data_IF_907252186467
#
_entry.id   IF_907252186467
#
_cell.length_a   1.000
_cell.length_b   1.000
_cell.length_c   1.000
_cell.angle_alpha   90.00
_cell.angle_beta   90.00
_cell.angle_gamma   90.00
#
_symmetry.space_group_name_H-M   'P 1'
#
loop_
_entity.id
_entity.type
_entity.pdbx_description
1 polymer ?
#
# COMPACT_ATOMS: atom_id res chain seq x y z
N UNK A 1 6.42 12.81 5.25
CA UNK A 1 6.47 11.84 5.47
C UNK A 1 6.89 11.84 7.09
N UNK A 2 6.48 10.92 8.38
CA UNK A 2 6.90 10.75 9.38
C UNK A 2 6.98 9.35 9.62
N UNK A 3 8.30 9.04 10.15
CA UNK A 3 8.73 7.82 10.87
C UNK A 3 7.58 7.39 12.11
N UNK A 4 7.17 6.59 12.62
CA UNK A 4 6.19 6.10 13.83
C UNK A 4 6.24 4.86 13.85
N UNK A 5 6.02 4.64 15.10
CA UNK A 5 5.64 2.95 16.26
C UNK A 5 4.86 3.14 15.60
N UNK A 6 4.24 1.47 15.87
CA UNK A 6 3.64 0.15 15.48
C UNK A 6 2.46 0.74 16.37
N UNK A 7 2.45 1.22 17.20
CA UNK A 7 0.92 1.49 18.38
C UNK A 7 0.63 3.03 17.79
N UNK A 8 1.64 4.20 17.30
CA UNK A 8 1.07 5.29 16.67
C UNK A 8 0.26 5.00 14.85
N UNK A 9 1.17 4.01 14.09
CA UNK A 9 0.68 3.12 13.25
C UNK A 9 -0.73 2.27 13.86
N UNK A 10 -1.14 1.88 14.42
CA UNK A 10 -2.35 1.23 15.26
C UNK A 10 -3.82 1.95 15.23
N UNK A 11 -3.37 3.14 15.45
CA UNK A 11 -4.12 3.88 15.97
C UNK A 11 -4.47 4.79 14.60
N UNK A 12 -3.53 5.16 14.01
CA UNK A 12 -4.19 5.85 12.54
C UNK A 12 -4.95 4.94 11.80
N UNK A 13 -4.87 3.35 11.89
CA UNK A 13 -5.55 2.51 11.43
C UNK A 13 -6.95 2.41 11.79
N UNK A 14 -6.85 2.55 13.50
CA UNK A 14 -8.31 2.53 14.00
C UNK A 14 -9.38 3.87 13.44
N UNK A 15 -8.97 4.90 13.60
CA UNK A 15 -9.19 6.13 12.71
C UNK A 15 -9.64 5.82 12.10
N UNK A 16 -9.80 4.94 10.52
CA UNK A 16 -10.26 4.83 9.31
C UNK A 16 -11.63 4.96 9.39
N UNK A 17 -12.38 5.90 8.83
CA UNK A 17 -13.76 6.01 8.63
C UNK A 17 -14.69 4.79 7.80
N UNK A 18 -14.14 4.17 6.67
CA UNK A 18 -14.25 2.60 6.04
C UNK A 18 -14.81 1.90 6.75
N UNK A 19 -15.95 0.85 6.99
CA UNK A 19 -16.09 0.08 7.81
C UNK A 19 -15.11 -1.35 7.31
N UNK A 20 -14.79 -1.17 5.91
CA UNK A 20 -14.30 -2.33 5.32
C UNK A 20 -13.03 -1.80 4.53
N UNK A 21 -11.97 -0.62 4.49
CA UNK A 21 -11.76 -0.36 4.04
C UNK A 21 -10.46 -1.01 2.63
N UNK A 22 -10.52 -0.36 1.54
CA UNK A 22 -9.50 -0.89 0.65
C UNK A 22 -7.94 -0.83 0.82
N UNK A 23 -7.40 -1.80 0.79
CA UNK A 23 -5.79 -1.36 1.37
C UNK A 23 -5.06 -2.14 -0.02
N UNK A 24 -4.48 -1.31 -0.71
CA UNK A 24 -3.72 -1.28 -2.27
C UNK A 24 -1.77 -1.77 -1.62
N UNK A 25 -1.26 -2.88 -1.75
CA UNK A 25 -0.30 -3.15 -1.49
C UNK A 25 0.97 -3.85 -2.46
N UNK A 26 1.67 -3.21 -2.03
CA UNK A 26 3.28 -3.38 -3.36
C UNK A 26 3.15 -5.41 -3.58
N UNK A 27 2.95 -5.56 -4.70
CA UNK A 27 3.09 -7.19 -4.96
C UNK A 27 4.90 -7.71 -4.80
N UNK A 28 4.57 -8.90 -5.90
CA UNK A 28 6.04 -9.35 -5.74
C UNK A 28 7.36 -9.70 -4.95
N UNK A 29 8.52 -9.39 -5.33
CA UNK A 29 9.10 -9.01 -3.88
C UNK A 29 9.20 -8.12 -3.09
N UNK A 30 8.67 -7.11 -3.72
CA UNK A 30 8.62 -5.76 -2.75
C UNK A 30 7.41 -5.65 -1.53
N UNK A 31 6.60 -7.01 -1.57
CA UNK A 31 5.47 -6.86 -0.73
C UNK A 31 5.87 -6.24 0.75
N UNK A 32 4.96 -5.26 1.42
CA UNK A 32 5.51 -4.89 2.74
C UNK A 32 4.96 -6.13 3.80
N UNK A 33 5.09 -7.10 4.03
CA UNK A 33 5.02 -7.84 5.19
C UNK A 33 4.68 -7.72 6.77
N UNK A 34 5.68 -6.57 6.66
CA UNK A 34 5.55 -6.05 8.20
C UNK A 34 4.57 -5.10 8.41
N UNK A 35 4.05 -4.52 7.63
CA UNK A 35 3.25 -3.04 7.39
C UNK A 35 2.04 -4.33 7.05
N UNK A 36 1.55 -4.68 6.13
CA UNK A 36 0.39 -5.74 5.75
C UNK A 36 0.22 -6.37 7.41
N UNK A 37 1.17 -7.15 7.77
CA UNK A 37 0.64 -7.82 9.45
C UNK A 37 0.09 -6.85 10.39
N UNK A 38 0.39 -5.88 10.37
CA UNK A 38 0.32 -4.56 11.27
C UNK A 38 -1.65 -4.31 11.16
N UNK A 39 -1.65 -4.34 9.39
CA UNK A 39 -2.76 -4.35 9.29
C UNK A 39 -3.78 -5.08 9.43
N UNK A 40 -3.25 -6.50 8.98
CA UNK A 40 -4.19 -7.17 9.10
C UNK A 40 -4.86 -7.51 11.02
N UNK A 41 -3.68 -7.42 11.67
CA UNK A 41 -3.99 -7.20 13.38
C UNK A 41 -4.63 -6.17 13.74
N UNK A 42 -4.91 -5.11 13.20
CA UNK A 42 -5.53 -3.71 12.94
C UNK A 42 -6.88 -3.46 12.98
N UNK A 43 -7.24 -3.80 11.49
CA UNK A 43 -8.53 -4.12 11.21
C UNK A 43 -9.43 -5.32 11.40
N UNK A 44 -11.03 -5.52 11.55
CA UNK A 44 -11.20 -6.57 11.86
C UNK A 44 -11.96 -7.18 10.01
N UNK A 45 -12.02 -6.22 9.68
CA UNK A 45 -12.43 -6.65 8.17
C UNK A 45 -11.98 -5.28 7.06
N UNK A 46 -10.80 -5.77 5.99
CA UNK A 46 -10.61 -4.75 4.87
C UNK A 46 -10.43 -5.80 3.45
N UNK A 47 -10.54 -4.82 2.18
CA UNK A 47 -10.42 -5.41 0.74
C UNK A 47 -8.85 -5.21 0.45
N UNK A 48 -8.03 -6.41 0.64
CA UNK A 48 -6.54 -6.46 0.19
C UNK A 48 -6.63 -6.75 -1.39
N UNK A 49 -6.10 -5.10 -2.25
CA UNK A 49 -5.67 -5.08 -3.67
C UNK A 49 -4.09 -6.01 -3.62
N UNK A 50 -4.07 -6.80 -4.71
CA UNK A 50 -2.35 -7.04 -4.65
C UNK A 50 -2.33 -7.01 -6.39
N UNK A 51 -1.37 -6.35 -7.02
CA UNK A 51 -1.04 -6.90 -8.56
C UNK A 51 0.02 -8.01 -8.38
N UNK A 52 -0.03 -9.09 -8.71
CA UNK A 52 1.12 -10.20 -9.13
C UNK A 52 1.41 -10.59 -7.53
N UNK A 53 0.61 -10.80 -6.45
CA UNK A 53 0.55 -11.57 -5.44
C UNK A 53 1.83 -12.43 -5.17
N UNK A 54 2.62 -12.65 -4.33
CA UNK A 54 3.54 -14.00 -3.57
C UNK A 54 2.28 -14.48 -2.45
N UNK A 55 2.63 -15.97 -2.13
CA UNK A 55 1.92 -16.94 -1.27
C UNK A 55 2.34 -16.22 0.04
N UNK A 56 1.20 -16.45 0.98
CA UNK A 56 1.45 -15.75 2.33
C UNK A 56 0.52 -14.56 3.06
N UNK A 57 -0.16 -13.81 1.87
CA UNK A 57 -1.11 -13.11 2.39
C UNK A 57 -2.20 -13.68 3.48
N UNK A 58 -2.75 -12.66 4.21
CA UNK A 58 -3.58 -12.98 5.16
C UNK A 58 -4.95 -13.98 4.37
N UNK A 59 -5.41 -14.89 5.30
CA UNK A 59 -6.57 -15.88 4.90
C UNK A 59 -7.28 -15.98 6.36
N UNK A 60 -7.77 -15.08 6.43
CA UNK A 60 -8.86 -14.76 7.83
C UNK A 60 -10.56 -14.56 7.01
N UNK A 61 -11.67 -14.73 7.97
CA UNK A 61 -12.76 -13.95 7.97
C UNK A 61 -12.45 -12.50 7.98
N UNK A 62 -13.30 -11.34 7.19
CA UNK A 62 -13.43 -10.02 7.04
C UNK A 62 -11.99 -9.61 6.04
N UNK A 63 -11.02 -10.95 5.51
CA UNK A 63 -10.09 -10.18 4.53
C UNK A 63 -10.96 -10.47 2.88
N UNK A 64 -11.42 -9.97 2.41
CA UNK A 64 -11.38 -10.06 0.53
C UNK A 64 -10.53 -9.44 -0.14
N UNK A 65 -9.88 -10.52 -0.75
CA UNK A 65 -8.92 -10.62 -1.93
C UNK A 65 -9.04 -9.80 -3.30
N UNK A 66 -8.30 -8.95 -3.68
CA UNK A 66 -8.74 -8.21 -5.37
C UNK A 66 -7.62 -8.20 -5.87
N UNK A 67 -7.98 -8.81 -7.27
CA UNK A 67 -6.78 -8.57 -7.94
C UNK A 67 -7.46 -8.45 -9.43
N UNK A 68 -6.48 -7.55 -10.67
CA UNK A 68 -6.88 -7.80 -11.99
C UNK A 68 -5.94 -8.99 -12.51
N UNK A 69 -4.72 -9.34 -11.81
CA UNK A 69 -4.31 -10.25 -12.38
C UNK A 69 -3.66 -11.32 -10.78
N UNK A 70 -4.12 -12.77 -11.57
CA UNK A 70 -4.40 -13.71 -10.60
C UNK A 70 -2.46 -14.24 -10.70
N UNK A 71 -1.96 -13.97 -9.78
CA UNK A 71 -0.38 -14.80 -9.78
C UNK A 71 -0.77 -15.95 -8.72
N UNK A 72 0.79 -16.40 -8.30
CA UNK A 72 0.36 -17.08 -7.45
C UNK A 72 0.18 -17.74 -6.30
N UNK A 73 0.22 -16.68 -5.32
CA UNK A 73 -0.19 -16.17 -4.33
C UNK A 73 -1.50 -15.76 -4.46
N UNK A 74 -2.47 -15.77 -5.00
CA UNK A 74 -3.67 -15.66 -4.89
C UNK A 74 -4.33 -16.80 -5.90
N UNK A 75 -4.04 -17.49 -7.13
CA UNK A 75 -4.40 -18.80 -6.99
C UNK A 75 -5.40 -19.80 -6.44
N UNK A 76 -6.41 -20.22 -6.74
CA UNK A 76 -7.35 -21.36 -5.96
C UNK A 76 -7.65 -20.82 -4.48
N UNK A 77 -7.53 -19.50 -4.04
CA UNK A 77 -7.95 -18.75 -3.08
C UNK A 77 -9.47 -18.90 -2.67
N UNK A 78 -9.81 -18.85 -1.62
CA UNK A 78 -11.42 -18.99 -1.60
C UNK A 78 -11.94 -17.85 -1.28
N UNK A 79 -12.99 -17.05 -1.93
CA UNK A 79 -13.24 -15.62 -1.91
C UNK A 79 -12.49 -14.66 -2.37
N UNK A 80 -11.56 -15.02 -3.55
CA UNK A 80 -11.14 -14.39 -4.21
C UNK A 80 -12.05 -13.09 -4.93
N UNK A 81 -11.91 -11.57 -5.36
CA UNK A 81 -12.76 -11.35 -6.08
C UNK A 81 -11.97 -11.08 -6.95
N UNK A 82 -11.96 -11.53 -8.29
CA UNK A 82 -11.33 -11.22 -9.54
C UNK A 82 -11.88 -10.04 -10.27
N UNK A 83 -10.98 -8.93 -10.44
CA UNK A 83 -11.45 -7.52 -11.42
C UNK A 83 -11.01 -7.46 -12.64
N UNK A 84 -11.77 -7.87 -13.45
CA UNK A 84 -11.67 -8.40 -15.01
C UNK A 84 -11.57 -6.77 -15.62
N UNK A 85 -9.84 -6.31 -16.04
CA UNK A 85 -9.16 -5.14 -16.18
C UNK A 85 -8.08 -5.55 -16.93
N UNK A 86 -8.29 -4.14 -17.87
CA UNK A 86 -6.56 -4.74 -18.70
C UNK A 86 -5.44 -4.13 -17.61
N UNK A 87 -4.48 -4.70 -17.78
CA UNK A 87 -3.21 -4.13 -16.80
C UNK A 87 -3.21 -2.75 -17.22
N UNK A 88 -2.94 -1.77 -18.31
CA UNK A 88 -2.92 -0.56 -18.38
C UNK A 88 -4.14 0.75 -18.22
N UNK A 89 -5.26 -0.28 -17.65
CA UNK A 89 -6.21 0.15 -17.05
C UNK A 89 -6.17 0.44 -14.82
N UNK A 90 -5.73 -0.44 -14.70
CA UNK A 90 -5.93 -0.40 -13.35
C UNK A 90 -5.49 0.92 -12.86
N UNK A 91 -4.48 1.74 -13.28
CA UNK A 91 -4.43 3.02 -12.85
C UNK A 91 -5.61 3.93 -12.59
N UNK A 92 -6.33 4.06 -14.03
CA UNK A 92 -7.80 4.40 -14.14
C UNK A 92 -8.98 4.16 -13.19
N UNK A 93 -8.86 2.64 -12.83
CA UNK A 93 -9.62 1.88 -11.72
C UNK A 93 -9.61 2.07 -10.46
N UNK A 94 -8.19 2.80 -10.31
CA UNK A 94 -7.94 3.10 -8.41
C UNK A 94 -7.88 4.59 -8.63
N UNK A 95 -8.54 5.20 -9.36
CA UNK A 95 -8.62 6.82 -9.55
C UNK A 95 -10.18 6.55 -9.51
N UNK A 96 -10.81 5.87 -9.63
CA UNK A 96 -12.58 5.91 -10.01
C UNK A 96 -13.14 4.83 -9.62
N UNK A 97 -13.07 3.79 -10.00
CA UNK A 97 -14.15 2.46 -9.20
C UNK A 97 -13.51 1.84 -7.95
N UNK A 98 -12.55 1.47 -8.10
CA UNK A 98 -12.02 1.18 -6.38
C UNK A 98 -10.63 1.63 -6.22
N UNK A 99 -11.22 2.99 -5.64
CA UNK A 99 -10.17 4.03 -5.07
C UNK A 99 -9.59 3.20 -3.45
N UNK A 100 -8.41 3.28 -3.48
CA UNK A 100 -7.49 2.92 -2.12
C UNK A 100 -8.20 3.89 -1.24
N UNK A 101 -8.09 3.60 0.27
CA UNK A 101 -8.57 4.10 1.84
C UNK A 101 -6.81 4.12 2.21
N UNK A 102 -6.33 3.22 1.73
CA UNK A 102 -4.97 2.95 2.41
C UNK A 102 -3.86 2.17 1.27
N UNK A 103 -2.69 2.92 0.95
CA UNK A 103 -1.34 2.06 0.44
C UNK A 103 -0.47 1.81 1.16
N UNK A 104 -0.17 0.38 0.87
CA UNK A 104 1.31 0.20 1.65
C UNK A 104 2.58 -0.17 0.68
N UNK A 105 3.28 0.29 0.50
CA UNK A 105 4.75 0.45 -0.29
C UNK A 105 5.71 -0.05 0.58
N UNK A 106 6.98 -1.10 -0.21
CA UNK A 106 8.01 -0.93 0.13
C UNK A 106 9.02 0.17 -0.18
N UNK A 107 9.67 0.67 0.33
CA UNK A 107 10.51 1.68 -0.22
C UNK A 107 12.16 1.21 0.38
N UNK A 108 13.02 1.98 -0.47
CA UNK A 108 14.42 1.71 -0.10
C UNK A 108 14.74 2.77 0.85
N UNK A 109 15.60 3.04 1.72
CA UNK A 109 15.81 3.75 2.70
C UNK A 109 16.34 5.51 2.19
N UNK A 110 15.54 6.18 2.67
CA UNK A 110 15.65 7.57 2.60
C UNK A 110 16.80 8.42 2.38
N UNK A 111 17.04 8.91 0.90
CA UNK A 111 17.44 9.95 0.42
C UNK A 111 17.73 11.49 -0.31
N UNK A 112 18.18 12.28 0.59
CA UNK A 112 17.84 13.51 -0.08
C UNK A 112 16.11 13.94 0.30
N UNK A 113 15.44 13.72 1.22
CA UNK A 113 14.06 14.42 1.21
C UNK A 113 12.88 13.56 0.32
N UNK A 114 13.73 12.14 -0.29
CA UNK A 114 12.71 11.55 -1.29
C UNK A 114 13.03 9.93 -0.62
N UNK A 115 12.10 8.90 -1.25
CA UNK A 115 12.46 7.51 -1.30
C UNK A 115 12.15 6.97 -1.92
N UNK A 116 13.09 5.44 -2.50
CA UNK A 116 12.45 5.23 -3.89
C UNK A 116 11.38 3.68 -3.97
N UNK A 117 10.32 3.26 -4.82
CA UNK A 117 9.90 1.92 -4.47
C UNK A 117 10.80 0.95 -4.85
N UNK A 118 11.53 1.10 -5.36
CA UNK A 118 13.11 0.24 -6.49
C UNK A 118 12.40 -0.58 -7.41
N UNK A 119 12.21 -1.88 -6.80
CA UNK A 119 11.41 -2.50 -8.04
C UNK A 119 10.33 -2.92 -8.13
N UNK A 120 9.38 -2.55 -7.35
CA UNK A 120 7.92 -2.46 -7.68
C UNK A 120 7.30 -1.18 -8.02
N UNK A 121 7.40 -0.56 -9.02
CA UNK A 121 6.66 0.63 -9.51
C UNK A 121 5.07 0.40 -10.20
N UNK A 122 5.08 -0.78 -10.92
CA UNK A 122 3.73 -0.56 -11.53
C UNK A 122 2.62 0.30 -11.67
N UNK A 123 1.81 -0.51 -10.45
CA UNK A 123 0.46 0.83 -10.31
C UNK A 123 0.38 1.24 -8.86
N UNK A 124 1.28 1.34 -8.07
CA UNK A 124 2.20 2.34 -6.86
C UNK A 124 1.67 3.63 -6.82
N UNK A 125 2.61 4.18 -8.34
CA UNK A 125 2.24 5.60 -8.38
C UNK A 125 1.08 5.97 -8.15
N UNK A 126 0.45 5.70 -9.27
CA UNK A 126 -1.11 5.94 -9.46
C UNK A 126 -2.20 5.60 -8.43
N UNK A 127 -1.67 4.25 -7.05
CA UNK A 127 -2.21 3.81 -6.25
C UNK A 127 -2.03 5.34 -5.00
N UNK A 128 -0.64 5.62 -4.80
CA UNK A 128 -0.72 6.82 -4.03
C UNK A 128 -1.11 7.86 -4.43
N UNK A 129 -1.21 8.46 -5.50
CA UNK A 129 -2.24 9.57 -6.08
C UNK A 129 -3.40 10.03 -5.49
N UNK A 130 -4.11 8.48 -6.13
CA UNK A 130 -5.41 8.36 -5.50
C UNK A 130 -5.74 8.12 -4.18
N UNK A 131 -5.19 8.01 -3.59
CA UNK A 131 -5.57 7.86 -1.93
C UNK A 131 -5.11 8.82 -1.54
N UNK A 132 -4.13 9.91 -1.96
CA UNK A 132 -3.99 11.23 -1.55
C UNK A 132 -4.79 12.40 -1.74
N UNK A 133 -5.72 11.70 -3.04
CA UNK A 133 -6.65 12.71 -3.30
C UNK A 133 -7.51 12.69 -2.34
N UNK A 134 -7.73 11.73 -1.95
CA UNK A 134 -8.84 11.80 -0.99
C UNK A 134 -8.87 11.75 0.64
N UNK A 135 -7.77 11.80 0.83
CA UNK A 135 -7.05 12.38 1.85
C UNK A 135 -6.96 10.72 3.04
N UNK A 136 -6.58 9.55 2.30
CA UNK A 136 -6.15 8.45 2.67
C UNK A 136 -4.52 8.45 3.33
N UNK A 137 -4.35 6.97 3.62
CA UNK A 137 -3.00 6.53 4.11
C UNK A 137 -2.26 6.03 3.27
N UNK A 138 -0.93 6.54 3.14
CA UNK A 138 0.39 5.84 2.67
C UNK A 138 1.06 5.24 3.74
N UNK A 139 1.73 3.93 3.66
CA UNK A 139 2.12 3.51 4.77
C UNK A 139 3.40 3.26 4.10
N UNK A 140 4.75 3.36 4.30
CA UNK A 140 5.97 2.72 3.49
C UNK A 140 6.92 1.97 4.25
N UNK A 141 6.98 0.50 4.70
CA UNK A 141 7.99 -0.08 5.38
C UNK A 141 9.43 -0.20 4.27
N UNK A 142 10.44 0.38 5.17
CA UNK A 142 11.26 0.92 4.98
C UNK A 142 11.91 -0.42 5.03
N UNK A 143 13.03 -0.92 3.76
CA UNK A 143 14.17 -2.23 3.28
C UNK A 143 15.16 -1.59 3.15
N UNK A 144 16.72 -1.92 3.83
CA UNK A 144 17.56 -1.43 3.65
C UNK A 144 18.48 -1.81 2.45
N UNK A 145 17.29 -3.50 1.80
CA UNK A 145 18.33 -3.97 0.77
C UNK A 145 17.18 -3.20 -0.59
N UNK A 146 16.37 -2.60 -0.15
CA UNK A 146 15.57 -2.24 -1.47
C UNK A 146 16.44 -1.29 -2.53
N UNK A 147 16.90 -1.16 -3.68
CA UNK A 147 17.55 -0.31 -4.32
C UNK A 147 16.79 0.90 -4.68
N UNK A 148 17.75 2.26 -4.93
CA UNK A 148 17.55 3.05 -5.04
C UNK A 148 17.18 3.34 -6.37
N UNK A 149 16.09 3.15 -6.93
CA UNK A 149 15.73 3.72 -8.49
C UNK A 149 15.42 4.71 -8.87
N UNK A 150 15.45 5.48 -10.10
CA UNK A 150 15.27 6.48 -10.19
C UNK A 150 13.46 6.85 -11.08
N UNK A 151 13.35 7.78 -11.45
CA UNK A 151 12.13 8.03 -12.79
C UNK A 151 10.82 8.08 -11.57
N UNK A 152 9.68 7.31 -11.92
CA UNK A 152 8.48 7.66 -10.98
C UNK A 152 8.62 6.60 -10.04
N UNK A 153 9.93 5.91 -9.90
CA UNK A 153 9.60 4.76 -8.43
C UNK A 153 9.82 6.06 -7.66
N UNK A 154 10.30 7.27 -7.67
CA UNK A 154 10.83 8.26 -6.47
C UNK A 154 9.52 8.98 -5.96
N UNK A 155 9.82 8.87 -4.43
CA UNK A 155 8.38 9.61 -3.86
C UNK A 155 8.91 10.62 -2.85
N UNK A 156 8.40 12.48 -2.82
CA UNK A 156 9.02 13.00 -2.11
C UNK A 156 8.05 12.63 -1.05
N UNK A 157 9.07 12.90 0.02
CA UNK A 157 8.42 12.18 1.54
C UNK A 157 7.50 13.61 1.78
N UNK A 158 8.05 14.84 1.41
CA UNK A 158 7.56 16.54 1.74
C UNK A 158 8.26 17.22 3.09
N UNK A 159 7.56 18.42 2.74
CA UNK A 159 8.62 19.08 3.60
C UNK A 159 8.33 19.23 5.43
N UNK A 160 8.89 18.23 6.06
CA UNK A 160 8.23 18.10 7.47
C UNK A 160 7.62 19.83 8.70
N UNK A 161 8.14 20.93 7.38
CA UNK A 161 8.06 22.31 8.34
C UNK A 161 6.85 23.08 7.46
N UNK A 162 6.44 22.88 6.20
CA UNK A 162 5.70 23.81 5.56
C UNK A 162 4.24 23.19 4.91
N UNK A 163 3.35 21.92 4.79
CA UNK A 163 2.65 21.59 4.68
C UNK A 163 1.24 20.88 6.03
N UNK A 164 0.40 21.67 5.81
CA UNK A 164 -0.46 21.34 6.84
C UNK A 164 -1.43 19.85 6.95
N UNK A 165 -0.56 19.32 5.78
CA UNK A 165 -1.48 18.10 5.63
C UNK A 165 -0.97 16.78 5.62
N UNK A 166 0.55 16.53 6.48
CA UNK A 166 1.25 15.20 5.99
C UNK A 166 0.82 14.48 7.34
N UNK A 167 0.05 14.08 7.78
CA UNK A 167 -0.77 12.88 8.66
C UNK A 167 -0.72 11.74 7.79
N UNK A 168 -1.06 12.01 6.22
CA UNK A 168 -1.24 10.60 5.12
C UNK A 168 -0.40 9.76 5.27
N UNK A 169 0.84 10.08 4.79
CA UNK A 169 2.55 9.39 5.08
C UNK A 169 3.40 9.00 5.76
N UNK A 170 3.05 7.57 6.25
CA UNK A 170 3.68 7.08 7.24
C UNK A 170 5.03 6.47 7.24
N UNK A 171 6.52 6.40 7.84
CA UNK A 171 6.98 5.71 7.35
C UNK A 171 7.70 4.57 8.21
N UNK A 172 7.46 3.37 8.40
CA UNK A 172 7.86 2.72 9.71
C UNK A 172 9.30 1.80 8.95
N UNK A 173 9.99 1.62 10.11
CA UNK A 173 11.41 0.94 9.84
C UNK A 173 11.42 -0.14 10.81
N UNK A 174 11.39 -1.44 10.58
CA UNK A 174 11.59 -2.65 11.18
C UNK A 174 13.00 -2.63 11.46
#
# INVERSE_FOLDING_TARGET
>A
MRVVSEEALSRHLAALRPTMPRVVAGGNGATPWTVLRLVDDALPAYRLFVLNAAPGLPERDGVVLETPFIGAGMRGRPGLEYLPCRLSLVPAMLRTSTPPDVVLVTTSPPRNGTVSLGTEVNVLPAAIEAVHSRGGLVIAEVNRAMPYTFGDAVIDMGDPEGAPDIETQLLFED
#
